data_IF_828268959748
#
_entry.id   IF_828268959748
#
_cell.length_a   1.000
_cell.length_b   1.000
_cell.length_c   1.000
_cell.angle_alpha   90.00
_cell.angle_beta   90.00
_cell.angle_gamma   90.00
#
_symmetry.space_group_name_H-M   'P 1'
#
loop_
_entity.id
_entity.type
_entity.pdbx_description
1 polymer ?
#
# COMPACT_ATOMS: atom_id res chain seq x y z
N UNK A 1 -12.17 -7.69 6.68
CA UNK A 1 -11.49 -7.56 8.02
C UNK A 1 -11.02 -8.56 8.88
N UNK A 2 -9.88 -9.61 8.52
CA UNK A 2 -9.81 -10.83 9.07
C UNK A 2 -8.58 -11.16 8.74
N UNK A 3 -8.25 -12.42 9.50
CA UNK A 3 -7.23 -12.74 10.72
C UNK A 3 -5.88 -12.93 9.87
N UNK A 4 -4.94 -12.60 9.51
CA UNK A 4 -2.94 -13.07 9.05
C UNK A 4 -2.43 -13.73 10.45
N UNK A 5 -2.60 -13.19 11.03
CA UNK A 5 -1.77 -13.67 12.61
C UNK A 5 -3.03 -13.29 14.05
N UNK A 6 -4.00 -13.69 13.32
CA UNK A 6 -5.03 -13.37 14.41
C UNK A 6 -5.84 -14.28 15.20
N UNK A 7 -6.84 -14.39 15.59
CA UNK A 7 -7.87 -15.65 16.29
C UNK A 7 -9.39 -14.75 15.48
N UNK A 8 -9.79 -13.30 15.37
CA UNK A 8 -11.21 -12.91 15.00
C UNK A 8 -11.72 -13.56 13.29
N UNK A 9 -13.09 -13.35 13.24
CA UNK A 9 -13.51 -13.62 12.20
C UNK A 9 -14.16 -12.57 11.50
N UNK A 10 -13.87 -11.33 11.87
CA UNK A 10 -14.04 -10.09 10.94
C UNK A 10 -14.35 -10.45 9.70
N UNK A 11 -16.01 -9.92 9.02
CA UNK A 11 -16.01 -9.81 7.74
C UNK A 11 -16.48 -8.10 7.59
N UNK A 12 -15.61 -7.57 7.07
CA UNK A 12 -16.08 -6.11 6.86
C UNK A 12 -14.64 -5.69 5.46
N UNK A 13 -15.33 -5.21 4.03
CA UNK A 13 -14.69 -4.86 3.27
C UNK A 13 -15.62 -4.61 1.93
N UNK A 14 -14.87 -3.54 1.57
CA UNK A 14 -16.26 -2.93 0.02
C UNK A 14 -16.73 -3.56 -0.85
N UNK A 15 -17.96 -3.38 -0.71
CA UNK A 15 -18.92 -3.90 -1.55
C UNK A 15 -18.56 -3.10 -2.99
N UNK A 16 -18.31 -3.85 -3.84
CA UNK A 16 -17.91 -2.88 -5.37
C UNK A 16 -19.59 -2.56 -6.25
N UNK A 17 -19.86 -1.92 -6.70
CA UNK A 17 -21.05 -1.99 -7.57
C UNK A 17 -20.98 -2.55 -8.65
N UNK A 18 -22.06 -3.54 -8.86
CA UNK A 18 -21.92 -4.56 -10.28
C UNK A 18 -21.87 -3.83 -11.63
N UNK A 19 -22.19 -2.69 -11.66
CA UNK A 19 -22.34 -2.13 -13.05
C UNK A 19 -20.89 -1.09 -13.00
N UNK A 20 -19.93 -1.62 -13.72
CA UNK A 20 -18.36 -1.33 -14.04
C UNK A 20 -18.24 -0.17 -15.09
N UNK A 21 -19.05 0.29 -15.51
CA UNK A 21 -19.00 1.53 -16.24
C UNK A 21 -18.94 2.86 -15.55
N UNK A 22 -18.85 3.69 -15.86
CA UNK A 22 -18.70 5.19 -15.09
C UNK A 22 -19.95 5.41 -15.52
N UNK A 23 -20.17 6.37 -13.79
CA UNK A 23 -21.83 6.79 -13.84
C UNK A 23 -22.22 8.16 -14.93
N UNK A 24 -23.39 8.03 -15.20
CA UNK A 24 -23.56 8.88 -15.99
C UNK A 24 -23.65 10.59 -15.35
N UNK A 25 -23.49 11.10 -14.37
CA UNK A 25 -23.32 12.12 -13.55
C UNK A 25 -22.20 12.03 -13.45
N UNK A 26 -20.92 11.63 -13.58
CA UNK A 26 -19.47 11.67 -13.36
C UNK A 26 -19.04 12.18 -14.72
N UNK A 27 -18.72 12.91 -15.15
CA UNK A 27 -17.67 14.01 -16.31
C UNK A 27 -16.47 13.65 -16.66
N UNK A 28 -16.05 13.52 -15.68
CA UNK A 28 -14.45 13.12 -14.99
C UNK A 28 -13.92 12.46 -16.79
N UNK A 29 -12.87 13.12 -17.47
CA UNK A 29 -12.17 12.72 -18.56
C UNK A 29 -11.28 11.80 -18.11
N UNK A 30 -10.84 10.73 -18.66
CA UNK A 30 -9.66 9.67 -18.39
C UNK A 30 -8.74 10.55 -18.26
N UNK A 31 -8.11 11.74 -19.06
CA UNK A 31 -6.85 12.54 -18.98
C UNK A 31 -6.68 13.02 -17.91
N UNK A 32 -8.31 13.99 -17.17
CA UNK A 32 -7.97 14.80 -15.86
C UNK A 32 -8.09 13.88 -14.86
N UNK A 33 -8.32 12.76 -15.11
CA UNK A 33 -8.05 11.83 -13.87
C UNK A 33 -6.73 11.29 -13.40
N UNK A 34 -5.79 11.12 -15.02
CA UNK A 34 -4.85 10.28 -14.72
C UNK A 34 -3.33 11.61 -14.52
N UNK A 35 -4.19 13.12 -15.03
CA UNK A 35 -3.33 14.36 -14.05
C UNK A 35 -3.40 14.62 -12.91
N UNK A 36 -4.39 14.93 -12.57
CA UNK A 36 -4.93 14.24 -11.05
C UNK A 36 -3.79 13.72 -10.18
N UNK A 37 -3.79 12.02 -10.62
CA UNK A 37 -3.38 10.84 -10.15
C UNK A 37 -1.69 11.97 -9.90
N UNK A 38 -1.18 12.07 -11.35
CA UNK A 38 0.00 13.03 -11.19
C UNK A 38 0.80 13.71 -10.32
N UNK A 39 -0.39 14.64 -10.17
CA UNK A 39 -0.31 15.49 -9.03
C UNK A 39 -0.23 15.38 -7.74
N UNK A 40 -1.18 14.36 -7.41
CA UNK A 40 -0.98 13.80 -6.16
C UNK A 40 -0.07 13.08 -6.03
N UNK A 41 0.70 11.72 -6.87
CA UNK A 41 1.94 11.11 -6.98
C UNK A 41 3.13 12.02 -6.75
N UNK A 42 3.07 13.56 -7.07
CA UNK A 42 4.28 14.26 -7.39
C UNK A 42 4.27 14.50 -6.36
N UNK A 43 3.34 14.81 -5.33
CA UNK A 43 3.18 15.36 -3.63
C UNK A 43 4.07 14.03 -2.59
N UNK A 44 3.81 13.06 -3.36
CA UNK A 44 4.30 12.21 -2.46
C UNK A 44 3.43 11.29 -1.83
N UNK A 45 2.05 10.71 -2.58
CA UNK A 45 0.92 10.62 -1.95
C UNK A 45 0.99 8.93 -2.19
N UNK A 46 0.17 7.87 -0.86
CA UNK A 46 0.52 6.55 -1.93
C UNK A 46 -1.22 6.46 -2.64
N UNK A 47 -0.71 5.29 -3.88
CA UNK A 47 -1.58 5.09 -4.21
C UNK A 47 -3.00 4.47 -3.75
N UNK A 48 -3.01 4.34 -2.56
CA UNK A 48 -3.89 3.67 -1.72
C UNK A 48 -5.04 5.29 -1.36
N UNK A 49 -3.98 6.24 -0.78
CA UNK A 49 -4.41 7.94 -0.40
C UNK A 49 -5.06 8.49 -1.41
N UNK A 50 -4.17 8.17 -3.20
CA UNK A 50 -4.70 8.91 -3.91
C UNK A 50 -6.04 8.41 -4.52
N UNK A 51 -6.55 7.20 -4.24
CA UNK A 51 -7.97 6.27 -4.48
C UNK A 51 -8.93 7.20 -3.16
N UNK A 52 -8.78 7.27 -2.20
CA UNK A 52 -9.20 8.00 -1.23
C UNK A 52 -9.70 9.11 -1.65
N UNK A 53 -8.90 10.66 -2.03
CA UNK A 53 -9.08 11.60 -2.51
C UNK A 53 -9.77 11.72 -3.77
N UNK A 54 -9.11 10.96 -4.65
CA UNK A 54 -10.29 11.06 -6.05
C UNK A 54 -11.75 10.50 -5.78
N UNK A 55 -12.25 9.55 -4.78
CA UNK A 55 -13.49 9.57 -4.60
C UNK A 55 -14.01 10.02 -3.55
N UNK A 56 -13.68 10.37 -2.07
CA UNK A 56 -13.96 11.99 -1.36
C UNK A 56 -13.82 13.17 -1.74
N UNK A 57 -13.06 13.64 -2.50
CA UNK A 57 -13.18 14.99 -3.12
C UNK A 57 -13.58 15.18 -4.03
N UNK A 58 -13.77 14.53 -5.77
CA UNK A 58 -13.48 14.74 -6.43
C UNK A 58 -14.45 13.71 -7.24
N UNK A 59 -15.54 12.53 -6.38
CA UNK A 59 -16.62 11.88 -6.88
C UNK A 59 -16.13 11.20 -7.67
N UNK A 60 -14.74 10.38 -8.01
CA UNK A 60 -14.47 9.67 -8.87
C UNK A 60 -14.78 7.91 -7.89
N UNK A 61 -15.64 7.27 -8.05
CA UNK A 61 -15.72 6.26 -7.43
C UNK A 61 -14.67 5.13 -7.76
N UNK A 62 -14.45 4.79 -8.74
CA UNK A 62 -13.31 3.61 -9.35
C UNK A 62 -12.56 4.25 -10.77
N UNK A 63 -11.42 4.59 -10.11
CA UNK A 63 -10.33 4.55 -11.47
C UNK A 63 -10.38 3.92 -12.20
N UNK A 64 -10.44 2.41 -12.34
CA UNK A 64 -10.89 1.70 -13.14
C UNK A 64 -11.93 2.01 -14.11
N UNK A 65 -12.92 2.22 -13.84
CA UNK A 65 -13.78 2.27 -14.27
C UNK A 65 -14.18 3.77 -15.41
N UNK A 66 -13.08 4.63 -15.33
CA UNK A 66 -12.97 5.90 -15.84
C UNK A 66 -11.67 5.60 -17.04
N UNK A 67 -10.87 4.98 -16.48
CA UNK A 67 -9.54 5.20 -17.51
C UNK A 67 -9.10 4.08 -18.10
N UNK A 68 -10.17 2.69 -17.68
CA UNK A 68 -9.53 1.90 -18.02
C UNK A 68 -8.37 1.01 -17.01
N UNK A 69 -7.15 1.80 -16.98
CA UNK A 69 -6.52 1.38 -15.57
C UNK A 69 -6.42 1.13 -14.27
N UNK A 70 -5.47 0.90 -13.93
CA UNK A 70 -5.33 1.07 -12.25
C UNK A 70 -4.30 2.03 -11.57
N UNK A 71 -4.56 2.89 -10.92
CA UNK A 71 -3.64 3.52 -9.92
C UNK A 71 -2.28 3.13 -10.37
N UNK A 72 -1.46 2.39 -9.48
CA UNK A 72 -0.55 1.66 -9.49
C UNK A 72 0.06 1.64 -11.03
N UNK A 73 -1.01 1.08 -12.49
CA UNK A 73 -0.53 0.78 -13.72
C UNK A 73 0.22 2.27 -14.66
N UNK A 74 -1.24 3.34 -14.08
CA UNK A 74 -1.46 4.67 -14.40
C UNK A 74 0.41 5.16 -14.01
N UNK A 75 0.64 4.74 -12.72
CA UNK A 75 1.83 5.16 -12.11
C UNK A 75 3.24 5.14 -12.86
N UNK A 76 3.08 3.63 -13.06
CA UNK A 76 4.31 2.74 -13.18
C UNK A 76 4.46 3.28 -15.04
N UNK A 77 3.90 3.62 -15.72
CA UNK A 77 3.43 4.06 -17.45
C UNK A 77 4.20 5.40 -17.42
N UNK A 78 4.13 6.07 -16.08
CA UNK A 78 4.70 7.51 -16.33
C UNK A 78 6.09 7.70 -15.12
N UNK A 79 6.32 6.57 -15.16
CA UNK A 79 7.69 6.31 -14.11
C UNK A 79 7.71 6.62 -12.82
N UNK A 80 6.49 7.01 -12.31
CA UNK A 80 6.44 7.75 -10.65
C UNK A 80 5.62 6.82 -9.44
N UNK A 81 5.45 5.52 -10.00
CA UNK A 81 6.12 4.49 -9.69
C UNK A 81 6.77 3.96 -8.04
N UNK A 82 6.26 3.80 -7.04
CA UNK A 82 7.28 3.54 -5.41
C UNK A 82 7.77 2.54 -6.10
N UNK A 83 9.22 2.57 -5.58
CA UNK A 83 10.49 1.24 -5.74
C UNK A 83 10.15 0.38 -5.01
N UNK A 84 9.20 0.65 -3.90
CA UNK A 84 9.17 -0.53 -2.90
C UNK A 84 7.76 -0.75 -2.79
N UNK A 85 6.98 -1.73 -2.92
CA UNK A 85 5.62 -1.84 -3.08
C UNK A 85 4.89 -1.42 -1.45
N UNK A 86 3.75 0.02 -1.41
CA UNK A 86 3.31 0.46 -0.25
C UNK A 86 2.81 -0.97 0.85
N UNK A 87 2.27 -1.75 0.39
CA UNK A 87 2.29 -2.53 1.51
C UNK A 87 3.34 -3.16 2.36
N UNK A 88 4.64 -3.62 1.61
CA UNK A 88 5.90 -3.94 1.78
C UNK A 88 6.29 -2.74 3.05
N UNK A 89 6.77 -2.04 2.15
CA UNK A 89 6.85 -0.37 3.08
C UNK A 89 6.54 0.42 3.96
N UNK A 90 4.67 -0.02 4.34
CA UNK A 90 4.18 0.35 5.67
C UNK A 90 4.26 -0.73 7.06
N UNK A 91 4.63 -2.00 6.36
CA UNK A 91 5.31 -2.95 7.29
C UNK A 91 6.14 -3.09 7.43
N UNK A 92 7.65 -2.54 6.80
CA UNK A 92 8.38 -1.82 7.53
C UNK A 92 8.74 -1.14 8.47
N UNK A 93 7.78 0.09 7.83
CA UNK A 93 7.63 1.25 8.61
C UNK A 93 7.28 0.83 10.10
N UNK A 94 6.38 -0.10 10.27
CA UNK A 94 5.66 -0.25 11.43
C UNK A 94 6.84 -1.16 12.13
N UNK A 95 7.72 -2.38 11.58
CA UNK A 95 8.47 -2.85 12.40
C UNK A 95 9.83 -2.29 13.25
N UNK A 96 10.11 -0.98 12.44
CA UNK A 96 10.99 -0.38 12.34
C UNK A 96 10.52 0.49 13.99
N UNK A 97 9.20 1.16 13.72
CA UNK A 97 8.66 1.30 14.88
C UNK A 97 8.30 1.05 15.95
N UNK A 98 7.88 -0.56 15.95
CA UNK A 98 8.13 -1.78 17.35
C UNK A 98 9.47 -1.63 17.52
N UNK A 99 10.92 -1.41 16.93
CA UNK A 99 11.67 -2.20 17.56
C UNK A 99 12.01 -1.05 17.95
N UNK A 100 12.34 0.25 17.45
CA UNK A 100 12.40 1.79 18.45
C UNK A 100 11.85 1.76 19.60
N UNK A 101 10.80 1.38 19.95
CA UNK A 101 9.90 0.90 20.87
C UNK A 101 10.77 -0.13 21.53
N UNK A 102 10.98 -1.28 21.57
CA UNK A 102 11.52 -2.38 22.30
C UNK A 102 12.75 -2.19 22.80
N UNK A 103 13.70 -1.06 22.48
CA UNK A 103 15.06 -0.69 22.21
C UNK A 103 14.94 -0.08 23.85
N UNK A 104 14.41 0.86 24.04
CA UNK A 104 13.67 1.08 25.09
C UNK A 104 13.35 0.37 26.29
N UNK A 105 12.04 -0.41 25.86
CA UNK A 105 11.22 -1.28 26.93
C UNK A 105 11.54 -2.82 26.15
N UNK A 106 12.54 -3.43 26.78
CA UNK A 106 13.20 -4.47 26.59
C UNK A 106 12.18 -5.69 27.60
N UNK A 107 11.62 -5.13 28.36
CA UNK A 107 10.49 -6.27 29.09
C UNK A 107 9.48 -6.54 28.51
N UNK A 108 9.05 -5.63 27.37
CA UNK A 108 7.62 -6.09 26.98
C UNK A 108 7.80 -7.05 25.89
N UNK A 109 6.64 -7.95 26.76
CA UNK A 109 6.81 -9.25 25.88
C UNK A 109 5.84 -9.51 24.83
N UNK A 110 4.89 -8.33 24.64
CA UNK A 110 3.63 -8.68 23.89
C UNK A 110 4.11 -7.53 22.29
N UNK A 111 4.72 -6.88 23.04
CA UNK A 111 5.72 -6.04 21.72
C UNK A 111 6.54 -6.85 21.14
N UNK A 112 7.38 -7.54 21.74
CA UNK A 112 8.35 -8.65 21.20
C UNK A 112 7.67 -9.92 20.47
N UNK A 113 6.28 -10.20 20.92
CA UNK A 113 5.55 -10.93 20.06
C UNK A 113 5.19 -10.22 18.91
N UNK A 114 4.61 -9.52 18.98
CA UNK A 114 3.81 -8.65 17.37
C UNK A 114 4.88 -8.20 16.68
N UNK A 115 6.19 -7.82 17.00
CA UNK A 115 7.06 -7.73 16.11
C UNK A 115 7.41 -8.97 15.41
N UNK A 116 7.50 -10.20 15.74
CA UNK A 116 8.08 -11.73 15.30
C UNK A 116 6.46 -11.32 14.15
N UNK A 117 5.84 -11.23 14.47
CA UNK A 117 4.46 -11.23 13.56
C UNK A 117 4.51 -10.21 12.49
N UNK A 118 5.00 -9.02 12.60
CA UNK A 118 5.26 -8.19 11.39
C UNK A 118 6.15 -8.51 10.57
N UNK A 119 7.35 -8.98 11.18
CA UNK A 119 8.97 -9.73 10.08
C UNK A 119 8.54 -10.68 10.01
N UNK A 120 7.05 -11.82 10.33
CA UNK A 120 7.02 -12.97 9.58
C UNK A 120 6.15 -12.35 7.94
N UNK A 121 5.13 -11.20 8.58
CA UNK A 121 4.64 -10.26 7.19
C UNK A 121 5.81 -10.03 6.25
N UNK A 122 6.49 -9.21 7.00
CA UNK A 122 7.85 -8.78 5.65
C UNK A 122 7.84 -10.05 4.85
N UNK A 123 9.18 -11.20 5.27
CA UNK A 123 9.28 -12.08 4.72
C UNK A 123 8.22 -12.87 3.78
N UNK A 124 7.01 -13.14 4.10
CA UNK A 124 6.32 -13.28 3.40
C UNK A 124 5.76 -12.88 2.09
N UNK A 125 5.75 -11.13 1.93
CA UNK A 125 5.56 -10.59 1.22
C UNK A 125 6.83 -10.36 0.33
N UNK A 126 8.47 -10.06 1.19
CA UNK A 126 8.73 -9.85 0.37
C UNK A 126 9.46 -11.43 -0.89
N UNK A 127 9.25 -12.79 -0.36
CA UNK A 127 9.32 -13.39 -1.08
C UNK A 127 8.17 -13.37 -2.51
N UNK A 128 6.98 -12.76 -1.70
CA UNK A 128 5.97 -12.77 -2.96
C UNK A 128 6.46 -12.13 -4.15
N UNK A 129 7.08 -10.55 -3.83
CA UNK A 129 7.52 -9.51 -4.90
C UNK A 129 8.84 -9.87 -5.26
N UNK A 130 9.33 -10.55 -5.17
CA UNK A 130 10.80 -11.36 -5.49
C UNK A 130 10.11 -12.51 -6.42
N UNK A 131 9.53 -13.43 -6.33
CA UNK A 131 9.11 -14.13 -7.43
C UNK A 131 8.19 -13.49 -8.67
N UNK A 132 8.01 -12.52 -8.45
CA UNK A 132 7.08 -11.44 -9.22
C UNK A 132 7.88 -10.37 -10.03
N UNK A 133 9.30 -10.48 -9.56
CA UNK A 133 9.89 -9.56 -9.41
C UNK A 133 9.75 -8.17 -9.90
N UNK A 134 8.70 -7.51 -9.00
CA UNK A 134 8.51 -6.17 -8.62
C UNK A 134 9.27 -5.83 -8.14
N UNK A 135 10.78 -6.44 -7.13
CA UNK A 135 11.36 -6.23 -6.24
C UNK A 135 13.32 -6.85 -6.95
N UNK A 136 14.39 -6.43 -6.53
CA UNK A 136 15.39 -7.48 -7.30
C UNK A 136 15.71 -8.97 -6.51
N UNK A 137 15.97 -9.57 -6.77
CA UNK A 137 16.20 -10.95 -6.37
C UNK A 137 17.08 -10.98 -5.31
N UNK A 138 18.31 -10.34 -5.21
CA UNK A 138 19.02 -9.26 -4.07
C UNK A 138 18.32 -8.88 -2.53
N UNK A 139 17.20 -8.75 -2.97
CA UNK A 139 16.06 -7.91 -1.42
C UNK A 139 16.05 -8.95 -0.59
N UNK A 140 16.29 -8.35 0.34
CA UNK A 140 16.64 -8.66 1.60
C UNK A 140 16.06 -7.95 2.97
N UNK A 141 15.06 -8.14 3.68
CA UNK A 141 14.75 -7.11 4.88
C UNK A 141 15.77 -7.61 6.13
N UNK A 142 16.73 -6.26 6.56
CA UNK A 142 17.77 -6.63 7.33
C UNK A 142 17.29 -5.57 8.52
N UNK A 143 17.10 -5.76 9.48
CA UNK A 143 16.80 -4.64 10.80
C UNK A 143 17.42 -3.67 11.18
N UNK A 144 18.96 -3.76 11.20
CA UNK A 144 19.54 -2.68 10.63
C UNK A 144 19.65 -1.66 10.05
N UNK A 145 19.33 -2.01 8.66
CA UNK A 145 18.93 -0.71 7.60
C UNK A 145 17.91 -0.94 7.28
N UNK A 146 16.49 -1.09 7.45
CA UNK A 146 15.22 -1.13 7.28
C UNK A 146 14.95 0.28 7.85
N UNK A 147 15.70 1.67 8.82
CA UNK A 147 15.42 2.82 8.24
C UNK A 147 15.65 3.34 7.68
N UNK A 148 16.79 3.36 6.51
CA UNK A 148 17.03 4.24 5.69
C UNK A 148 15.80 3.69 4.35
N UNK A 149 15.40 2.51 4.33
CA UNK A 149 14.13 2.32 3.39
C UNK A 149 12.45 3.06 3.54
N UNK A 150 12.91 3.65 4.53
CA UNK A 150 11.42 4.12 5.55
C UNK A 150 11.52 5.68 5.43
N UNK A 151 12.48 5.87 5.45
CA UNK A 151 12.92 7.36 5.97
C UNK A 151 12.07 8.47 4.83
#
# INVERSE_FOLDING_TARGET
>A
MGRMHSKGKGMSASALPYRRSQPSWSKATPEEVCDQIFKLARRGLSPSQIGVILRDSQGIPQVKSVTGNKILRILKTNGLAPSIPEDLYHLIKKAVSVRKHLERNRGDKDAKFRMILIESRIHRLARYYIKTQQVPATFKYEAATASTLVA
#
